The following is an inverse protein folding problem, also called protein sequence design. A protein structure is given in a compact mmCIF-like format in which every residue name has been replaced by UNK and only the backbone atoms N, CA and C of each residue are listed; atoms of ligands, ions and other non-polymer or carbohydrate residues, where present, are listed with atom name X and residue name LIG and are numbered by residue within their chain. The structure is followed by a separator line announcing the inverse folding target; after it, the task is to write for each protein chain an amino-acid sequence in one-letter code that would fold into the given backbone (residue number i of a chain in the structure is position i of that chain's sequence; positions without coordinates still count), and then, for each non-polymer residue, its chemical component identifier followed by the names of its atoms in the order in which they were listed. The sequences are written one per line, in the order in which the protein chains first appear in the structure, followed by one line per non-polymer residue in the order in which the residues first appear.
data_IF_862079126014
#
_entry.id   IF_862079126014
#
_cell.length_a   1.000
_cell.length_b   1.000
_cell.length_c   1.000
_cell.angle_alpha   90.00
_cell.angle_beta   90.00
_cell.angle_gamma   90.00
#
_symmetry.space_group_name_H-M   'P 1'
#
loop_
_entity.id
_entity.type
_entity.pdbx_description
1 polymer ?
#
# COMPACT_ATOMS: atom_id res chain seq x y z
N UNK A 1 -89.65 -2.09 -36.51
CA UNK A 1 -88.24 -1.59 -37.01
C UNK A 1 -87.11 -1.03 -36.64
N UNK A 2 -86.18 -0.94 -36.86
CA UNK A 2 -85.08 -0.67 -36.60
C UNK A 2 -84.28 -0.83 -35.30
N UNK A 3 -83.23 -2.29 -36.03
CA UNK A 3 -81.96 -2.95 -35.07
C UNK A 3 -81.12 -1.36 -34.86
N UNK A 4 -80.81 -1.51 -33.70
CA UNK A 4 -79.56 -0.66 -32.94
C UNK A 4 -78.52 -1.57 -32.72
N UNK A 5 -77.62 -2.14 -33.61
CA UNK A 5 -76.33 -2.73 -33.25
C UNK A 5 -75.70 -1.74 -32.00
N UNK A 6 -75.20 -2.47 -31.49
CA UNK A 6 -73.97 -1.80 -30.07
C UNK A 6 -72.83 -2.84 -29.98
N UNK A 7 -72.23 -1.72 -30.72
CA UNK A 7 -70.20 -2.42 -30.82
C UNK A 7 -69.89 -2.64 -29.35
N UNK A 8 -69.47 -3.28 -28.70
CA UNK A 8 -69.31 -3.41 -27.95
C UNK A 8 -67.36 -3.58 -28.14
N UNK A 9 -66.57 -2.45 -27.77
CA UNK A 9 -65.29 -2.70 -27.82
C UNK A 9 -64.69 -3.49 -26.69
N UNK A 10 -63.59 -4.47 -26.67
CA UNK A 10 -63.06 -5.09 -26.09
C UNK A 10 -61.79 -4.52 -26.08
N UNK A 11 -61.24 -4.10 -24.74
CA UNK A 11 -60.49 -3.56 -24.67
C UNK A 11 -59.56 -4.59 -24.03
N UNK A 12 -58.63 -5.19 -25.02
CA UNK A 12 -57.94 -5.82 -24.42
C UNK A 12 -56.13 -5.38 -23.76
N UNK A 13 -56.07 -5.29 -22.44
CA UNK A 13 -55.56 -4.78 -21.98
C UNK A 13 -54.09 -6.01 -21.72
N UNK A 14 -53.16 -5.27 -22.65
CA UNK A 14 -51.48 -6.13 -22.81
C UNK A 14 -50.85 -5.77 -21.60
N UNK A 15 -50.95 -6.52 -20.77
CA UNK A 15 -50.06 -5.99 -19.41
C UNK A 15 -48.39 -7.17 -20.04
N UNK A 16 -48.02 -5.91 -19.90
CA UNK A 16 -45.98 -6.07 -20.26
C UNK A 16 -45.32 -6.33 -18.68
N UNK A 17 -45.61 -7.62 -18.45
CA UNK A 17 -44.27 -8.04 -17.38
C UNK A 17 -43.11 -7.57 -17.89
N UNK A 18 -42.44 -6.69 -17.53
CA UNK A 18 -40.92 -6.39 -17.77
C UNK A 18 -40.77 -6.89 -16.87
N UNK A 19 -40.04 -8.68 -16.93
CA UNK A 19 -39.28 -9.46 -16.09
C UNK A 19 -37.67 -8.61 -15.88
N UNK A 20 -37.37 -8.00 -15.22
CA UNK A 20 -36.56 -7.38 -14.73
C UNK A 20 -35.36 -8.90 -13.97
N UNK A 21 -34.47 -9.16 -15.27
CA UNK A 21 -33.21 -9.78 -15.10
C UNK A 21 -32.41 -9.18 -14.25
N UNK A 22 -32.67 -10.16 -12.38
CA UNK A 22 -31.84 -9.89 -11.42
C UNK A 22 -30.69 -10.49 -12.11
N UNK A 23 -29.51 -9.60 -12.48
CA UNK A 23 -28.31 -10.06 -13.16
C UNK A 23 -27.76 -10.94 -11.64
N UNK A 24 -27.48 -12.38 -11.95
CA UNK A 24 -26.65 -12.98 -10.55
C UNK A 24 -26.06 -12.26 -10.70
N UNK A 25 -25.20 -12.08 -9.15
CA UNK A 25 -23.93 -11.20 -8.53
C UNK A 25 -22.50 -12.34 -9.75
N UNK A 26 -21.95 -11.19 -10.02
CA UNK A 26 -20.73 -12.12 -11.06
C UNK A 26 -19.98 -13.20 -10.19
N UNK A 27 -19.52 -14.12 -10.33
CA UNK A 27 -18.88 -15.04 -9.79
C UNK A 27 -17.46 -14.26 -9.43
N UNK A 28 -17.07 -14.28 -7.99
CA UNK A 28 -16.28 -13.51 -7.21
C UNK A 28 -14.93 -14.38 -7.50
N UNK A 29 -14.14 -13.70 -8.50
CA UNK A 29 -12.69 -14.16 -8.74
C UNK A 29 -11.24 -13.15 -7.79
N UNK A 30 -11.08 -14.25 -7.46
CA UNK A 30 -9.94 -14.15 -5.84
C UNK A 30 -9.02 -15.09 -6.31
N UNK A 31 -7.23 -13.48 -6.36
CA UNK A 31 -6.69 -13.76 -6.37
C UNK A 31 -5.85 -13.90 -5.39
N UNK A 32 -4.70 -14.60 -5.17
CA UNK A 32 -3.86 -14.81 -4.40
C UNK A 32 -2.61 -14.28 -4.53
N UNK A 33 -1.95 -13.59 -3.51
CA UNK A 33 -0.13 -12.96 -3.58
C UNK A 33 0.53 -13.10 -2.47
N UNK A 34 1.47 -13.44 -2.66
CA UNK A 34 2.58 -13.92 -1.79
C UNK A 34 3.28 -12.19 -1.71
N UNK A 35 2.50 -11.67 -0.88
CA UNK A 35 3.31 -10.36 -0.15
C UNK A 35 4.83 -10.27 0.30
N UNK A 36 5.39 -11.55 1.37
CA UNK A 36 6.75 -11.51 1.45
C UNK A 36 7.68 -11.59 0.49
N UNK A 37 7.16 -12.29 -0.53
CA UNK A 37 8.15 -12.01 -1.87
C UNK A 37 8.02 -11.06 -2.63
N UNK A 38 6.65 -10.35 -2.71
CA UNK A 38 6.71 -9.03 -3.31
C UNK A 38 7.49 -7.92 -2.93
N UNK A 39 7.25 -7.73 -1.36
CA UNK A 39 7.75 -6.74 -1.17
C UNK A 39 9.08 -6.77 -0.72
N UNK A 40 9.84 -8.43 -0.65
CA UNK A 40 11.23 -8.58 -0.73
C UNK A 40 11.72 -7.95 -2.39
N UNK A 41 11.19 -8.43 -3.40
CA UNK A 41 11.61 -7.92 -5.13
C UNK A 41 11.76 -6.61 -5.09
N UNK A 42 11.12 -5.69 -4.28
CA UNK A 42 10.63 -4.51 -4.56
C UNK A 42 11.54 -3.98 -4.60
N UNK A 43 12.17 -3.05 -5.65
CA UNK A 43 13.16 -1.70 -5.76
C UNK A 43 13.23 -0.61 -4.53
N UNK A 44 11.85 -0.47 -4.18
CA UNK A 44 11.44 0.49 -3.12
C UNK A 44 12.10 0.43 -2.08
N UNK A 45 11.84 -0.76 -1.91
CA UNK A 45 11.90 -1.96 -0.29
C UNK A 45 13.72 -1.70 -0.11
N UNK A 46 14.29 -2.25 -1.05
CA UNK A 46 15.60 -2.15 -1.29
C UNK A 46 16.26 -0.91 -1.24
N UNK A 47 15.93 0.11 -1.89
CA UNK A 47 16.27 1.57 -1.55
C UNK A 47 15.95 2.48 -0.44
N UNK A 48 14.67 1.75 0.59
CA UNK A 48 14.74 2.32 1.83
C UNK A 48 15.21 1.55 2.98
N UNK A 49 15.71 0.23 2.59
CA UNK A 49 16.74 -0.02 3.23
C UNK A 49 18.32 -0.20 2.94
N UNK A 50 18.64 0.12 1.65
CA UNK A 50 19.52 0.91 1.93
C UNK A 50 20.08 2.41 2.68
N UNK A 51 18.96 3.03 2.50
CA UNK A 51 19.03 4.58 3.00
C UNK A 51 18.87 4.36 4.66
N UNK A 52 18.30 3.54 4.94
CA UNK A 52 18.24 2.99 6.23
C UNK A 52 19.68 2.83 6.89
N UNK A 53 20.39 2.05 6.24
CA UNK A 53 21.81 1.49 6.30
C UNK A 53 23.34 2.35 6.51
N UNK A 54 22.71 3.51 5.07
CA UNK A 54 23.47 4.73 5.22
C UNK A 54 23.38 5.46 6.84
N UNK A 55 21.88 5.82 6.93
CA UNK A 55 21.89 6.99 8.17
C UNK A 55 22.27 6.01 9.49
N UNK A 56 22.46 4.91 9.38
CA UNK A 56 22.90 4.32 10.44
C UNK A 56 24.55 4.55 11.00
N UNK A 57 25.15 4.03 9.67
CA UNK A 57 26.41 4.64 9.42
C UNK A 57 26.78 6.34 9.71
N UNK A 58 25.98 7.11 9.01
CA UNK A 58 25.78 8.62 9.45
C UNK A 58 25.55 8.98 10.93
N UNK A 59 25.17 8.62 11.56
CA UNK A 59 24.83 8.63 12.99
C UNK A 59 25.82 7.96 13.60
N UNK A 60 26.50 6.58 13.49
CA UNK A 60 27.42 6.09 13.67
C UNK A 60 29.10 6.75 13.87
N UNK A 61 29.30 7.79 13.00
CA UNK A 61 30.34 8.24 12.67
C UNK A 61 30.25 9.87 13.21
N UNK A 62 28.92 10.69 13.09
CA UNK A 62 28.59 12.15 14.09
C UNK A 62 28.78 11.18 15.21
N UNK A 63 28.31 9.84 16.52
CA UNK A 63 28.37 9.93 17.01
C UNK A 63 30.19 9.85 17.56
N UNK A 64 31.15 8.90 17.03
CA UNK A 64 32.59 9.09 16.77
C UNK A 64 32.90 10.65 17.04
N UNK A 65 32.95 11.64 15.80
CA UNK A 65 33.21 12.53 15.64
C UNK A 65 33.04 13.28 16.77
N UNK A 66 31.60 13.57 17.42
CA UNK A 66 31.28 13.97 18.89
C UNK A 66 31.90 14.04 19.98
N UNK A 67 32.60 12.15 20.08
CA UNK A 67 33.00 12.02 20.99
C UNK A 67 34.66 12.40 21.56
N UNK A 68 35.22 12.46 19.65
CA UNK A 68 36.52 12.52 19.79
C UNK A 68 36.73 14.52 19.92
N UNK A 69 35.49 15.38 19.46
CA UNK A 69 35.32 16.73 19.49
C UNK A 69 35.37 17.42 21.44
N UNK A 70 34.63 16.63 21.50
CA UNK A 70 34.46 16.49 23.20
C UNK A 70 35.60 16.41 23.89
N UNK A 71 36.39 14.89 23.65
CA UNK A 71 37.60 14.83 24.57
C UNK A 71 38.93 15.90 24.01
N UNK A 72 39.09 16.51 22.99
CA UNK A 72 39.69 17.20 22.49
C UNK A 72 40.12 18.63 23.95
N UNK A 73 38.28 18.78 24.58
CA UNK A 73 38.10 20.51 24.81
C UNK A 73 38.81 20.03 25.99
N UNK A 74 39.68 20.66 26.28
CA UNK A 74 40.52 20.59 27.96
C UNK A 74 39.56 21.59 28.60
N UNK A 75 38.88 22.67 28.44
CA UNK A 75 38.38 23.58 29.24
C UNK A 75 36.60 22.83 29.51
N UNK A 76 36.82 22.62 31.00
CA UNK A 76 35.78 22.01 31.79
C UNK A 76 33.84 22.24 31.08
N UNK A 77 33.90 23.79 31.05
CA UNK A 77 32.72 24.35 31.00
C UNK A 77 32.47 24.44 29.84
N UNK A 78 33.40 24.66 28.10
CA UNK A 78 33.40 24.85 27.04
C UNK A 78 32.97 23.36 26.68
N UNK A 79 33.75 22.05 27.47
CA UNK A 79 33.58 20.57 27.39
C UNK A 79 31.85 20.48 27.38
N UNK A 80 31.22 20.64 28.60
CA UNK A 80 30.14 20.53 28.89
C UNK A 80 29.10 21.34 27.80
N UNK A 81 29.31 22.46 27.17
CA UNK A 81 28.78 23.06 26.45
C UNK A 81 29.06 22.29 25.05
N UNK A 82 29.87 21.92 24.21
CA UNK A 82 30.34 21.25 23.49
C UNK A 82 29.24 19.74 23.37
N UNK A 83 29.49 19.47 24.19
CA UNK A 83 28.77 17.91 24.75
C UNK A 83 26.87 17.87 24.34
N UNK A 84 26.07 19.09 25.27
CA UNK A 84 24.89 18.89 25.15
C UNK A 84 24.56 19.75 23.61
N UNK A 85 25.30 20.35 22.88
CA UNK A 85 25.40 20.88 21.76
C UNK A 85 25.07 19.50 20.54
N UNK A 86 26.01 18.37 20.80
CA UNK A 86 26.41 17.64 20.44
C UNK A 86 24.69 16.70 20.37
N UNK A 87 24.84 16.75 21.67
CA UNK A 87 23.27 15.84 22.30
C UNK A 87 22.45 16.31 21.35
N UNK A 88 21.79 17.61 21.97
CA UNK A 88 20.59 18.20 21.05
C UNK A 88 20.44 18.07 19.47
N UNK A 89 21.80 17.76 18.83
CA UNK A 89 21.97 17.56 17.32
C UNK A 89 21.82 16.27 16.99
N UNK A 90 21.92 15.28 17.83
CA UNK A 90 21.64 14.11 17.01
C UNK A 90 20.23 13.71 17.83
N UNK A 91 20.06 14.44 18.73
CA UNK A 91 18.26 14.13 19.03
C UNK A 91 17.43 14.27 17.62
N UNK A 92 17.52 15.67 17.14
CA UNK A 92 16.93 16.40 15.92
C UNK A 92 17.32 15.51 14.78
N UNK A 93 18.84 15.17 14.19
CA UNK A 93 19.09 13.83 13.33
C UNK A 93 18.20 12.75 13.43
N UNK A 94 18.30 11.90 14.99
CA UNK A 94 17.53 11.01 14.78
C UNK A 94 15.87 11.39 15.04
N UNK A 95 15.60 11.98 15.30
CA UNK A 95 13.94 12.35 14.92
C UNK A 95 13.44 12.92 13.62
N UNK A 96 14.09 13.49 12.57
CA UNK A 96 14.28 13.99 11.39
C UNK A 96 14.13 12.54 10.83
N UNK A 97 15.20 11.10 10.91
CA UNK A 97 14.97 10.17 10.17
C UNK A 97 14.45 9.48 10.22
N UNK A 98 13.22 9.64 11.59
CA UNK A 98 12.31 8.46 11.90
C UNK A 98 11.05 8.91 11.13
N UNK A 99 10.73 10.18 10.75
CA UNK A 99 9.93 10.85 10.85
C UNK A 99 9.79 10.90 8.92
N UNK A 100 11.24 11.05 8.35
CA UNK A 100 11.52 10.46 6.92
C UNK A 100 11.21 8.72 6.32
N UNK A 101 11.99 8.43 7.25
CA UNK A 101 11.41 6.49 7.35
C UNK A 101 10.05 6.53 6.78
N UNK A 102 9.32 6.66 8.08
CA UNK A 102 7.68 6.46 8.59
C UNK A 102 7.04 7.07 6.80
N UNK A 103 7.46 8.35 6.85
CA UNK A 103 6.71 8.95 5.58
C UNK A 103 7.15 7.91 4.33
N UNK A 104 8.37 7.63 4.09
CA UNK A 104 9.11 6.55 2.72
C UNK A 104 8.46 5.35 2.84
N UNK A 105 7.94 4.50 4.45
CA UNK A 105 7.11 3.53 4.41
C UNK A 105 5.91 3.60 4.30
N UNK A 106 5.28 4.25 4.47
CA UNK A 106 4.27 4.53 4.45
C UNK A 106 4.01 5.12 2.73
N UNK A 107 4.55 5.83 1.92
CA UNK A 107 4.79 5.48 0.48
C UNK A 107 4.90 4.47 -0.52
N UNK A 108 6.01 3.09 0.08
CA UNK A 108 6.03 2.16 -0.63
C UNK A 108 5.15 1.33 -0.08
N UNK A 109 3.93 1.03 0.65
CA UNK A 109 3.17 0.27 0.92
C UNK A 109 1.93 0.83 0.31
N UNK A 110 1.98 2.08 0.14
CA UNK A 110 0.58 2.57 -0.80
C UNK A 110 1.18 2.26 -2.38
N UNK A 111 2.58 2.58 -2.74
CA UNK A 111 2.56 2.03 -4.35
C UNK A 111 2.46 0.77 -4.56
N UNK A 112 2.94 -0.07 -3.45
CA UNK A 112 3.07 -1.54 -3.46
C UNK A 112 1.45 -1.87 -3.71
N UNK A 113 0.50 -1.87 -2.93
CA UNK A 113 -0.60 -1.75 -2.69
C UNK A 113 -1.42 -1.43 -4.59
N UNK A 114 -1.32 -0.61 -4.43
CA UNK A 114 -1.90 -0.04 -5.75
C UNK A 114 -1.56 -0.77 -6.94
N UNK A 115 -0.11 -0.79 -7.67
CA UNK A 115 0.70 -1.76 -8.47
C UNK A 115 -0.03 -3.06 -8.29
N UNK A 116 -0.50 -4.31 -7.09
CA UNK A 116 -0.93 -5.28 -6.76
C UNK A 116 -2.75 -4.88 -7.27
N UNK A 117 -3.24 -4.08 -6.79
CA UNK A 117 -4.79 -3.77 -7.16
C UNK A 117 -5.15 -3.16 -8.74
N UNK A 118 -4.70 -2.57 -9.53
CA UNK A 118 -4.06 -1.99 -10.82
C UNK A 118 -3.89 -3.49 -11.59
N UNK A 119 -2.82 -4.46 -11.96
CA UNK A 119 -2.86 -5.66 -11.68
C UNK A 119 -3.94 -6.49 -12.00
N UNK A 120 -4.26 -6.90 -10.29
CA UNK A 120 -5.17 -7.76 -10.24
C UNK A 120 -6.59 -7.15 -11.15
N UNK A 121 -6.84 -6.03 -11.05
CA UNK A 121 -7.94 -5.22 -11.67
C UNK A 121 -7.79 -5.84 -13.17
N UNK A 122 -7.05 -5.75 -13.99
CA UNK A 122 -6.10 -5.61 -15.32
C UNK A 122 -6.79 -7.13 -15.25
N UNK A 123 -6.49 -8.10 -14.58
CA UNK A 123 -6.54 -9.50 -14.89
C UNK A 123 -8.19 -9.82 -14.62
N UNK A 124 -8.91 -9.37 -14.22
CA UNK A 124 -10.48 -9.20 -14.16
C UNK A 124 -10.30 -10.05 -12.63
N UNK A 125 -9.76 -9.62 -11.63
CA UNK A 125 -9.99 -10.31 -10.30
C UNK A 125 -11.02 -9.43 -9.66
N UNK A 126 -11.97 -9.46 -8.58
CA UNK A 126 -12.44 -8.87 -8.08
C UNK A 126 -11.63 -8.22 -6.51
N UNK A 127 -10.58 -9.23 -6.11
CA UNK A 127 -10.23 -9.97 -4.39
C UNK A 127 -8.77 -10.01 -4.92
N UNK A 128 -8.17 -9.43 -4.17
CA UNK A 128 -6.81 -9.94 -3.64
C UNK A 128 -6.65 -10.40 -2.53
N UNK A 129 -5.91 -11.40 -1.72
CA UNK A 129 -5.57 -12.27 -0.53
C UNK A 129 -4.30 -12.54 -0.20
N UNK A 130 -3.74 -12.08 0.77
CA UNK A 130 -2.70 -12.95 1.05
C UNK A 130 -2.29 -14.07 1.18
N UNK A 131 -1.27 -15.00 0.55
CA UNK A 131 -1.07 -15.91 0.27
C UNK A 131 -1.24 -16.71 1.61
N UNK A 132 -0.75 -16.14 2.91
CA UNK A 132 -0.60 -16.45 4.15
C UNK A 132 -1.86 -16.31 4.86
N UNK A 133 -2.84 -15.62 4.43
CA UNK A 133 -4.24 -15.94 4.76
C UNK A 133 -5.29 -16.93 4.17
N UNK A 134 -4.48 -17.83 3.30
CA UNK A 134 -5.37 -18.76 2.56
C UNK A 134 -5.16 -20.03 3.06
N UNK A 135 -5.76 -20.56 3.02
CA UNK A 135 -5.79 -22.29 3.45
C UNK A 135 -6.45 -23.14 1.99
N UNK A 136 -7.08 -22.47 1.12
CA UNK A 136 -7.41 -23.19 0.03
C UNK A 136 -8.27 -22.40 -1.14
N UNK A 137 -8.01 -22.60 -2.36
CA UNK A 137 -8.79 -21.67 -3.33
C UNK A 137 -8.05 -20.60 -3.44
N UNK A 138 -8.31 -19.59 -4.89
CA UNK A 138 -7.86 -18.76 -5.51
C UNK A 138 -6.85 -18.96 -6.42
N UNK A 139 -6.79 -18.12 -7.40
CA UNK A 139 -5.21 -18.27 -8.19
C UNK A 139 -4.26 -17.16 -8.13
N UNK A 140 -3.11 -17.72 -7.60
CA UNK A 140 -1.84 -17.60 -7.40
C UNK A 140 -1.19 -16.81 -8.41
N UNK A 141 -1.33 -15.53 -8.23
CA UNK A 141 -0.85 -14.00 -9.15
C UNK A 141 0.48 -13.71 -8.78
N UNK A 142 1.29 -14.78 -7.84
CA UNK A 142 2.15 -13.91 -7.19
C UNK A 142 3.70 -13.71 -8.17
N UNK A 143 3.65 -14.52 -9.44
CA UNK A 143 4.29 -14.58 -10.85
C UNK A 143 4.45 -13.29 -11.14
N UNK A 144 3.20 -12.76 -11.94
CA UNK A 144 2.65 -12.22 -12.56
C UNK A 144 3.09 -10.20 -11.59
N UNK A 145 2.67 -10.29 -10.62
CA UNK A 145 2.78 -9.18 -9.50
C UNK A 145 4.21 -9.12 -9.41
N UNK A 146 5.42 -10.06 -9.54
CA UNK A 146 6.96 -9.54 -9.62
C UNK A 146 7.05 -9.16 -10.65
N UNK A 147 6.80 -9.24 -11.79
CA UNK A 147 7.32 -9.06 -13.16
C UNK A 147 6.40 -6.77 -12.83
N UNK A 148 5.62 -6.60 -12.30
CA UNK A 148 5.33 -5.13 -12.54
C UNK A 148 5.88 -4.61 -11.31
N UNK A 149 5.97 -5.28 -10.19
CA UNK A 149 6.27 -4.25 -9.07
C UNK A 149 7.66 -3.62 -9.16
N UNK A 150 8.09 -2.29 -8.52
CA UNK A 150 9.03 -1.54 -9.39
C UNK A 150 10.03 -1.24 -7.97
#
# INVERSE_FOLDING_TARGET
MKLKQTITLSLASLIMFATAAIAAPEPQKIAVVDIQKVVTASAQVKALKSSQDARNKELTAFIKKAQADVNKQTDEKKRKALAAQYEKQLVAKREAYTKDYAAKLKATDASITEQIGEKATELGYTMVVPKSAVIYGGDDITATILKVIK
#
